data_IF_315828715669
#
_entry.id   IF_315828715669
#
_cell.length_a   1.000
_cell.length_b   1.000
_cell.length_c   1.000
_cell.angle_alpha   90.00
_cell.angle_beta   90.00
_cell.angle_gamma   90.00
#
_symmetry.space_group_name_H-M   'P 1'
#
loop_
_entity.id
_entity.type
_entity.pdbx_description
1 polymer ?
#
# COMPACT_ATOMS: atom_id res chain seq x y z
N UNK A 1 0.94 15.11 7.07
CA UNK A 1 -0.18 14.65 8.34
C UNK A 1 -1.15 13.46 8.20
N UNK A 2 -1.59 13.96 6.76
CA UNK A 2 -2.61 13.17 5.99
C UNK A 2 -1.84 11.33 5.60
N UNK A 3 -1.13 10.94 5.43
CA UNK A 3 -0.18 9.83 5.10
C UNK A 3 0.12 9.25 6.62
N UNK A 4 0.41 10.56 7.43
CA UNK A 4 0.47 9.54 9.08
C UNK A 4 -0.74 8.86 9.59
N UNK A 5 -1.77 9.83 9.23
CA UNK A 5 -2.70 9.66 9.98
C UNK A 5 -3.70 8.88 9.00
N UNK A 6 -3.48 7.76 8.00
CA UNK A 6 -3.68 6.80 7.04
C UNK A 6 -3.09 5.51 7.36
N UNK A 7 -1.56 5.60 8.01
CA UNK A 7 -0.48 4.81 8.76
C UNK A 7 -1.66 4.75 9.65
N UNK A 8 -1.63 5.65 10.71
CA UNK A 8 -2.04 4.94 12.01
C UNK A 8 -3.22 4.61 12.18
N UNK A 9 -4.61 4.68 10.90
CA UNK A 9 -5.51 4.06 11.09
C UNK A 9 -5.33 2.17 10.48
N UNK A 10 -4.27 2.20 9.66
CA UNK A 10 -4.19 0.33 9.47
C UNK A 10 -3.57 -0.15 10.92
N UNK A 11 -2.85 0.39 11.43
CA UNK A 11 -1.88 0.06 12.84
C UNK A 11 -2.77 -0.20 13.73
N UNK A 12 -3.81 0.78 13.92
CA UNK A 12 -4.74 0.43 14.94
C UNK A 12 -5.79 -0.50 14.42
N UNK A 13 -5.84 -1.25 13.40
CA UNK A 13 -6.72 -1.98 12.72
C UNK A 13 -8.25 -1.30 12.27
N UNK A 14 -7.95 0.23 11.71
CA UNK A 14 -9.24 0.92 11.95
C UNK A 14 -9.54 0.88 10.32
N UNK A 15 -9.63 -0.59 10.16
CA UNK A 15 -9.61 -0.85 8.20
C UNK A 15 -11.23 0.27 7.73
N UNK A 16 -12.38 -0.09 8.37
CA UNK A 16 -13.57 0.95 7.83
C UNK A 16 -13.15 2.01 7.81
N UNK A 17 -12.56 2.63 8.87
CA UNK A 17 -11.88 3.96 8.87
C UNK A 17 -10.89 4.57 7.49
N UNK A 18 -10.27 3.44 7.24
CA UNK A 18 -9.41 3.50 6.11
C UNK A 18 -10.20 3.65 5.07
N UNK A 19 -10.72 2.55 4.27
CA UNK A 19 -11.61 2.44 3.54
C UNK A 19 -12.05 4.34 3.07
N UNK A 20 -12.83 4.72 3.72
CA UNK A 20 -13.33 5.78 3.62
C UNK A 20 -11.91 7.04 3.58
N UNK A 21 -10.91 6.86 3.35
CA UNK A 21 -9.54 7.10 2.77
C UNK A 21 -9.78 6.64 1.33
N UNK A 22 -10.25 5.69 0.74
CA UNK A 22 -9.87 5.64 -0.37
C UNK A 22 -11.35 6.03 -1.20
N UNK A 23 -10.90 7.10 -2.53
CA UNK A 23 -11.94 7.21 -3.72
C UNK A 23 -12.97 5.82 -3.76
N UNK A 24 -14.18 6.31 -4.45
CA UNK A 24 -14.48 5.09 -5.23
C UNK A 24 -14.24 4.59 -6.39
N UNK A 25 -13.56 5.38 -6.64
CA UNK A 25 -12.90 5.03 -8.55
C UNK A 25 -11.69 4.63 -8.03
N UNK A 26 -10.95 4.67 -6.79
CA UNK A 26 -9.40 4.19 -6.30
C UNK A 26 -9.07 2.70 -7.74
N UNK A 27 -7.36 3.03 -7.69
CA UNK A 27 -6.85 1.95 -8.51
C UNK A 27 -5.63 1.61 -7.24
N UNK A 28 -5.84 0.38 -6.93
CA UNK A 28 -4.72 0.04 -6.23
C UNK A 28 -3.75 -1.19 -6.18
N UNK A 29 -2.69 -0.58 -6.29
CA UNK A 29 -1.59 -1.41 -7.33
C UNK A 29 -0.46 -2.45 -6.61
N UNK A 30 -0.20 -3.29 -6.46
CA UNK A 30 1.21 -3.70 -6.09
C UNK A 30 1.87 -4.55 -7.41
N UNK A 31 2.94 -3.94 -7.59
CA UNK A 31 3.56 -4.69 -8.54
C UNK A 31 5.15 -4.98 -7.92
N UNK A 32 5.97 -5.76 -8.53
CA UNK A 32 7.64 -6.51 -8.38
C UNK A 32 8.34 -5.88 -9.57
N UNK A 33 9.52 -5.30 -9.51
CA UNK A 33 10.02 -5.74 -10.15
C UNK A 33 11.31 -7.01 -10.16
N UNK A 34 11.41 -8.04 -10.91
CA UNK A 34 12.58 -8.70 -10.88
C UNK A 34 13.83 -8.19 -10.69
N UNK A 35 14.31 -8.72 -10.15
CA UNK A 35 16.42 -8.42 -10.80
C UNK A 35 16.70 -8.84 -11.44
N UNK A 36 16.20 -8.36 -13.03
CA UNK A 36 17.27 -8.95 -14.05
C UNK A 36 18.60 -8.58 -13.87
N UNK A 37 19.54 -9.23 -14.14
CA UNK A 37 21.08 -9.12 -14.34
C UNK A 37 21.05 -8.55 -16.43
N UNK A 38 20.55 -7.17 -15.95
CA UNK A 38 21.59 -6.44 -17.75
C UNK A 38 22.52 -6.97 -17.78
N UNK A 39 23.08 -7.43 -18.88
CA UNK A 39 24.75 -7.58 -19.40
C UNK A 39 24.58 -5.76 -19.83
N UNK A 40 23.72 -5.17 -20.27
CA UNK A 40 24.05 -4.16 -20.75
C UNK A 40 23.14 -2.65 -20.15
N UNK A 41 23.48 -2.24 -19.40
CA UNK A 41 23.17 -0.90 -18.68
C UNK A 41 22.86 0.00 -19.38
N UNK A 42 23.40 0.00 -20.87
CA UNK A 42 22.77 0.54 -21.78
C UNK A 42 21.42 0.60 -22.19
N UNK A 43 20.93 0.14 -22.43
CA UNK A 43 19.29 -0.65 -22.64
C UNK A 43 18.57 -0.55 -21.33
N UNK A 44 17.78 0.57 -21.18
CA UNK A 44 16.83 0.84 -21.09
C UNK A 44 15.64 0.36 -21.57
N UNK A 45 15.88 -0.83 -21.13
CA UNK A 45 14.59 -1.92 -21.03
C UNK A 45 13.80 -2.22 -19.54
N UNK A 46 13.23 -1.47 -19.01
CA UNK A 46 12.19 -1.70 -18.03
C UNK A 46 11.71 -3.14 -17.63
N UNK A 47 12.89 -3.22 -16.44
CA UNK A 47 12.25 -5.30 -16.31
C UNK A 47 11.03 -5.10 -16.18
N UNK A 48 10.66 -6.81 -16.84
CA UNK A 48 9.75 -6.90 -16.89
C UNK A 48 8.86 -7.11 -15.19
N UNK A 49 7.43 -6.31 -15.11
CA UNK A 49 6.86 -6.14 -13.55
C UNK A 49 5.84 -6.95 -13.61
N UNK A 50 5.98 -7.97 -12.79
CA UNK A 50 4.32 -8.62 -12.45
C UNK A 50 3.55 -8.03 -11.28
N UNK A 51 2.48 -8.59 -11.68
CA UNK A 51 1.12 -7.75 -10.93
C UNK A 51 0.89 -8.28 -9.49
N UNK A 52 1.52 -8.46 -8.58
CA UNK A 52 0.70 -8.92 -7.44
C UNK A 52 -0.73 -8.59 -7.43
N UNK A 53 -1.74 -7.60 -7.42
CA UNK A 53 -2.82 -7.82 -6.98
C UNK A 53 -2.98 -5.82 -8.33
N UNK A 54 -4.39 -5.86 -8.07
CA UNK A 54 -4.91 -4.77 -8.96
C UNK A 54 -6.49 -4.84 -8.69
N UNK A 55 -6.57 -3.89 -7.45
CA UNK A 55 -7.86 -3.87 -6.39
C UNK A 55 -8.61 -2.19 -6.86
N UNK A 56 -9.92 -2.66 -6.68
CA UNK A 56 -10.80 -1.87 -6.79
C UNK A 56 -11.17 -1.27 -5.39
N UNK A 57 -11.90 -0.09 -5.18
CA UNK A 57 -12.69 0.08 -3.60
C UNK A 57 -13.51 -1.09 -3.25
N UNK A 58 -14.28 -1.89 -3.85
CA UNK A 58 -15.42 -3.23 -3.73
C UNK A 58 -14.40 -4.30 -3.41
N UNK A 59 -13.23 -4.48 -3.99
CA UNK A 59 -11.91 -5.66 -3.90
C UNK A 59 -11.68 -5.28 -2.47
N UNK A 60 -11.15 -4.42 -2.32
CA UNK A 60 -10.75 -3.80 -0.76
C UNK A 60 -11.49 -3.78 0.24
N UNK A 61 -13.22 -3.44 0.22
CA UNK A 61 -14.13 -3.64 0.93
C UNK A 61 -14.20 -5.09 1.58
N UNK A 62 -14.05 -6.18 0.22
CA UNK A 62 -14.39 -7.39 0.77
C UNK A 62 -12.93 -7.82 1.32
N UNK A 63 -11.72 -7.95 0.98
CA UNK A 63 -10.48 -7.47 2.26
C UNK A 63 -11.15 -7.41 3.45
N UNK A 64 -11.33 -6.29 3.52
CA UNK A 64 -11.73 -6.12 4.69
C UNK A 64 -12.97 -6.52 5.80
N UNK A 65 -13.76 -6.73 4.62
CA UNK A 65 -15.23 -7.56 5.30
C UNK A 65 -14.03 -8.99 5.75
N UNK A 66 -13.63 -9.57 5.10
CA UNK A 66 -12.65 -10.92 5.19
C UNK A 66 -11.95 -10.87 6.73
N UNK A 67 -11.28 -9.97 7.43
CA UNK A 67 -10.44 -10.05 8.42
C UNK A 67 -11.26 -9.22 9.27
N UNK A 68 -12.55 -8.63 9.02
CA UNK A 68 -13.61 -9.06 9.90
C UNK A 68 -14.60 -10.38 10.81
N UNK A 69 -14.36 -11.12 9.68
CA UNK A 69 -14.99 -12.24 10.24
C UNK A 69 -14.07 -13.17 10.83
N UNK A 70 -13.01 -12.98 11.19
CA UNK A 70 -12.00 -13.91 11.41
C UNK A 70 -11.58 -15.28 10.68
N UNK A 71 -12.23 -15.26 9.49
CA UNK A 71 -12.16 -16.61 8.35
C UNK A 71 -10.67 -15.96 8.05
N UNK A 72 -10.11 -15.23 8.16
CA UNK A 72 -8.90 -15.02 7.54
C UNK A 72 -7.63 -15.66 8.18
N UNK A 73 -7.71 -17.16 7.99
CA UNK A 73 -6.87 -18.17 8.98
C UNK A 73 -5.60 -17.65 9.19
N UNK A 74 -5.18 -16.81 8.19
CA UNK A 74 -3.34 -16.54 7.45
C UNK A 74 -3.35 -15.44 9.17
N UNK A 75 -4.19 -14.39 8.79
CA UNK A 75 -4.31 -13.42 10.06
C UNK A 75 -4.68 -13.93 11.63
N UNK A 76 -4.84 -15.07 11.81
CA UNK A 76 -5.15 -15.65 13.41
C UNK A 76 -3.87 -16.20 14.03
N UNK A 77 -3.44 -16.05 14.97
CA UNK A 77 -4.06 -14.43 15.33
C UNK A 77 -3.49 -13.53 14.89
N UNK A 78 -4.30 -12.04 14.91
CA UNK A 78 -3.91 -11.03 14.26
C UNK A 78 -2.61 -10.40 13.95
N UNK A 79 -2.20 -10.09 12.48
CA UNK A 79 -1.19 -9.38 12.94
C UNK A 79 -0.79 -8.27 13.42
N UNK A 80 0.22 -7.74 13.82
CA UNK A 80 0.73 -6.24 14.52
C UNK A 80 1.35 -5.72 13.24
N UNK A 81 0.67 -4.74 12.68
CA UNK A 81 1.51 -3.80 11.77
C UNK A 81 2.20 -2.09 12.33
N UNK A 82 3.32 -2.24 11.80
CA UNK A 82 4.07 -0.80 11.84
C UNK A 82 4.26 -0.06 10.91
N UNK A 83 3.19 0.83 10.00
CA UNK A 83 3.65 1.49 8.94
C UNK A 83 4.87 2.75 9.10
N UNK A 84 6.04 2.65 8.36
CA UNK A 84 6.94 3.92 8.46
C UNK A 84 6.77 4.62 7.37
N UNK A 85 6.45 6.13 6.85
CA UNK A 85 6.28 6.68 5.60
C UNK A 85 7.50 7.47 5.81
N UNK A 86 8.40 8.24 4.56
CA UNK A 86 9.38 8.55 4.97
C UNK A 86 9.49 9.52 3.53
N UNK A 87 10.71 10.63 3.09
CA UNK A 87 11.01 10.72 1.99
C UNK A 87 9.66 11.81 1.20
N UNK A 88 8.46 11.75 1.83
CA UNK A 88 7.57 12.17 1.03
C UNK A 88 7.53 13.80 0.19
N UNK A 89 7.28 13.85 -0.93
CA UNK A 89 7.45 14.49 -1.86
C UNK A 89 6.05 14.47 -2.56
N UNK A 90 5.74 16.07 -2.48
CA UNK A 90 3.98 15.99 -3.25
C UNK A 90 4.20 17.43 -4.16
N UNK A 91 3.29 16.62 -5.39
CA UNK A 91 3.42 18.17 -6.68
C UNK A 91 2.20 18.02 -6.61
N UNK A 92 2.12 19.14 -7.34
CA UNK A 92 0.34 19.76 -7.37
C UNK A 92 0.52 18.91 -9.22
N UNK A 93 -1.13 18.33 -9.72
CA UNK A 93 -0.96 18.02 -10.88
C UNK A 93 -1.67 19.53 -11.38
N UNK A 94 -1.90 18.89 -13.12
CA UNK A 94 -2.90 19.89 -13.74
C UNK A 94 -4.38 20.17 -13.06
N UNK A 95 -4.74 19.36 -12.56
CA UNK A 95 -6.13 19.10 -12.21
C UNK A 95 -5.78 20.35 -10.38
N UNK A 96 -6.69 21.52 -10.52
CA UNK A 96 -6.89 21.98 -9.13
C UNK A 96 -7.01 21.11 -8.12
N UNK A 97 -6.29 20.92 -6.68
CA UNK A 97 -7.19 20.23 -5.59
C UNK A 97 -6.62 18.66 -5.79
N UNK A 98 -6.20 18.50 -6.87
CA UNK A 98 -4.89 17.12 -7.14
C UNK A 98 -3.82 17.00 -7.33
N UNK A 99 -3.27 16.16 -6.26
CA UNK A 99 -1.39 15.59 -5.93
C UNK A 99 -0.93 14.53 -6.10
N UNK A 100 -0.24 14.75 -6.95
CA UNK A 100 0.84 13.36 -7.14
C UNK A 100 1.89 13.53 -5.82
N UNK A 101 1.84 12.36 -5.56
CA UNK A 101 2.46 12.14 -3.52
C UNK A 101 3.63 10.74 -4.08
N UNK A 102 5.03 11.08 -3.84
CA UNK A 102 5.74 10.27 -3.93
C UNK A 102 6.42 10.04 -2.30
N UNK A 103 6.30 8.33 -2.04
CA UNK A 103 6.80 8.42 -0.35
C UNK A 103 7.74 7.06 -0.78
N UNK A 104 9.10 6.91 0.11
CA UNK A 104 9.47 5.69 0.53
C UNK A 104 8.20 5.03 2.10
N UNK A 105 8.06 3.82 1.62
CA UNK A 105 7.75 2.94 3.44
C UNK A 105 8.52 2.00 3.69
N UNK A 106 8.19 1.57 4.52
CA UNK A 106 8.84 0.30 5.34
C UNK A 106 7.56 0.10 6.22
N UNK A 107 7.02 -1.19 6.47
CA UNK A 107 6.06 -1.83 7.06
C UNK A 107 7.11 -3.23 7.65
N UNK A 108 6.76 -2.86 9.13
CA UNK A 108 6.82 -3.86 9.82
C UNK A 108 5.81 -4.72 10.51
N UNK A 109 6.06 -6.06 9.99
CA UNK A 109 4.45 -6.37 10.51
C UNK A 109 5.14 -8.04 11.74
N UNK A 110 4.48 -8.36 12.56
CA UNK A 110 5.04 -9.93 13.36
C UNK A 110 3.51 -10.01 13.62
N UNK A 111 3.80 -11.64 13.54
CA UNK A 111 2.74 -12.67 14.27
C UNK A 111 3.51 -13.60 14.87
N UNK A 112 2.37 -14.07 15.77
CA UNK A 112 3.18 -15.14 16.65
C UNK A 112 4.10 -14.38 17.09
N UNK A 113 5.33 -15.75 17.97
CA UNK A 113 6.57 -15.45 18.00
C UNK A 113 7.45 -15.14 17.43
N UNK A 114 7.65 -15.89 16.22
CA UNK A 114 8.81 -15.68 15.54
C UNK A 114 8.68 -15.44 14.06
N UNK A 115 7.04 -14.82 13.62
CA UNK A 115 6.70 -14.33 12.43
C UNK A 115 6.75 -12.73 12.45
N UNK A 116 8.24 -12.28 11.76
CA UNK A 116 8.86 -11.36 11.49
C UNK A 116 9.06 -11.01 9.94
N UNK A 117 7.97 -10.19 9.12
CA UNK A 117 8.44 -9.45 8.09
C UNK A 117 8.37 -8.31 7.71
N UNK A 118 9.62 -7.92 7.31
CA UNK A 118 9.57 -6.44 7.23
C UNK A 118 9.26 -6.28 4.93
N UNK A 119 8.48 -5.50 4.97
CA UNK A 119 8.15 -5.15 3.66
C UNK A 119 8.59 -3.20 3.15
N UNK A 120 9.52 -3.18 2.50
CA UNK A 120 10.40 -1.60 2.44
C UNK A 120 9.98 -1.38 0.77
N UNK A 121 9.85 -0.44 0.43
CA UNK A 121 9.53 0.13 -1.08
C UNK A 121 9.14 1.49 -1.29
N UNK A 122 8.66 1.68 -2.27
CA UNK A 122 8.14 2.86 -2.99
C UNK A 122 6.75 2.90 -3.52
N UNK A 123 6.36 3.94 -3.20
CA UNK A 123 4.55 4.47 -3.15
C UNK A 123 4.79 5.20 -4.14
N UNK A 124 3.70 5.66 -5.18
CA UNK A 124 3.14 6.78 -5.56
C UNK A 124 1.30 6.75 -5.87
N UNK A 125 1.01 8.32 -4.64
CA UNK A 125 -0.37 8.31 -4.62
C UNK A 125 -0.50 9.01 -5.44
N UNK A 126 -1.83 9.84 -6.10
CA UNK A 126 -2.58 10.41 -6.56
C UNK A 126 -3.75 10.41 -5.52
N UNK A 127 -3.45 11.71 -5.01
CA UNK A 127 -4.98 12.18 -4.04
C UNK A 127 -5.44 13.56 -4.41
N UNK A 128 -6.34 13.29 -4.00
CA UNK A 128 -7.43 14.56 -4.22
C UNK A 128 -7.87 15.01 -2.86
N UNK A 129 -8.72 16.15 -2.62
CA UNK A 129 -9.02 17.29 -1.97
C UNK A 129 -10.29 16.63 -1.89
N UNK A 130 -11.20 16.85 -0.81
CA UNK A 130 -12.18 16.60 -0.38
C UNK A 130 -12.55 17.24 1.13
N UNK A 131 -14.15 18.01 1.06
CA UNK A 131 -14.52 18.07 2.06
C UNK A 131 -14.74 16.92 3.10
N UNK A 132 -13.89 16.99 4.20
CA UNK A 132 -14.87 16.20 5.66
C UNK A 132 -13.13 15.01 5.82
N UNK A 133 -13.70 13.88 6.91
CA UNK A 133 -12.77 12.97 6.31
C UNK A 133 -10.97 13.33 7.08
N UNK A 134 -10.31 13.15 6.31
CA UNK A 134 -8.78 13.78 6.73
C UNK A 134 -8.51 14.71 5.92
N UNK A 135 -9.66 15.40 4.87
CA UNK A 135 -9.45 15.88 4.05
C UNK A 135 -9.08 15.86 2.80
N UNK A 136 -8.41 14.63 2.36
CA UNK A 136 -8.07 14.17 0.89
C UNK A 136 -8.80 12.55 0.86
N UNK A 137 -8.82 12.26 0.05
CA UNK A 137 -8.89 10.83 -0.97
C UNK A 137 -8.00 10.21 -1.33
N UNK A 138 -7.55 8.99 -1.41
CA UNK A 138 -6.25 8.20 -2.93
C UNK A 138 -7.39 7.77 -3.57
N UNK A 139 -7.27 8.62 -5.06
CA UNK A 139 -7.74 7.65 -6.20
C UNK A 139 -7.30 6.97 -6.76
N UNK A 140 -5.58 6.59 -6.37
CA UNK A 140 -4.46 5.87 -7.45
C UNK A 140 -3.57 5.83 -6.59
N UNK A 141 -3.25 4.72 -6.19
CA UNK A 141 -2.33 4.32 -5.44
C UNK A 141 -1.15 3.02 -6.56
N UNK A 142 0.02 3.20 -6.68
CA UNK A 142 0.99 2.28 -7.17
C UNK A 142 2.21 2.10 -5.84
N UNK A 143 2.02 1.12 -5.86
CA UNK A 143 3.03 0.06 -4.61
C UNK A 143 4.14 -0.80 -5.30
N UNK A 144 5.24 -0.09 -5.16
CA UNK A 144 6.17 -1.10 -5.70
C UNK A 144 7.12 -1.62 -4.56
N UNK A 145 7.50 -2.91 -4.36
CA UNK A 145 8.22 -3.63 -3.64
C UNK A 145 9.82 -3.74 -3.90
N UNK A 146 10.71 -3.43 -3.24
CA UNK A 146 11.81 -3.51 -3.33
C UNK A 146 12.41 -5.05 -2.86
N UNK A 147 11.49 -5.68 -2.57
CA UNK A 147 11.88 -7.13 -2.69
C UNK A 147 11.09 -8.09 -3.99
N UNK A 148 12.17 -9.24 -4.14
CA UNK A 148 12.22 -9.97 -5.69
C UNK A 148 11.28 -10.94 -4.97
N UNK A 149 11.66 -11.49 -3.75
CA UNK A 149 10.94 -12.44 -2.94
C UNK A 149 10.01 -12.53 -1.72
N UNK A 150 9.07 -12.74 -1.48
CA UNK A 150 8.51 -12.61 -0.27
C UNK A 150 8.39 -13.83 0.82
N UNK A 151 9.34 -13.38 1.55
CA UNK A 151 9.23 -14.24 2.79
C UNK A 151 8.27 -14.39 3.32
N UNK A 152 7.15 -14.40 2.91
CA UNK A 152 5.80 -14.47 4.09
C UNK A 152 4.92 -14.78 2.75
N UNK A 153 3.69 -16.38 3.37
CA UNK A 153 3.37 -17.02 3.10
C UNK A 153 1.44 -16.38 2.07
N UNK A 154 1.56 -15.22 3.15
CA UNK A 154 0.19 -14.36 2.84
C UNK A 154 0.47 -12.47 2.49
N UNK A 155 -0.09 -11.89 1.29
CA UNK A 155 0.26 -10.78 1.47
C UNK A 155 -1.46 -10.52 1.94
N UNK A 156 -1.38 -10.33 3.37
CA UNK A 156 -3.01 -9.92 3.62
C UNK A 156 -3.14 -8.59 4.24
N UNK A 157 -1.78 -8.32 4.24
CA UNK A 157 -1.59 -6.37 4.65
C UNK A 157 -1.80 -5.72 3.83
N UNK A 158 -2.46 -4.18 4.23
CA UNK A 158 -2.38 -3.07 3.17
C UNK A 158 -0.86 -2.48 3.41
N UNK A 159 -0.65 -1.48 2.60
CA UNK A 159 0.22 -0.84 2.40
C UNK A 159 -0.17 0.51 2.24
#
# INVERSE_FOLDING_TARGET
>A
QFLYREAKLLDDWKFREWLDVMADDVSYTLRTTPNAQTRDRRRSVEPPTTWVFNETKDLLERRVARLETGMAWAEEPPSRTTHMVSNVIVEPTEVEGEYDVYVTYLLYRTQKEKDVVIYCGKRHDKIRQVEGGLGFQIFNRKIMLDQVTYNSHNLSVFF
#
